data_IF_163930354693
#
_entry.id   IF_163930354693
#
_cell.length_a   1.000
_cell.length_b   1.000
_cell.length_c   1.000
_cell.angle_alpha   90.00
_cell.angle_beta   90.00
_cell.angle_gamma   90.00
#
_symmetry.space_group_name_H-M   'P 1'
#
loop_
_entity.id
_entity.type
_entity.pdbx_description
1 polymer ?
#
# COMPACT_ATOMS: atom_id res chain seq x y z
N UNK A 1 -26.77 -13.31 9.78
CA UNK A 1 -26.06 -12.40 8.74
C UNK A 1 -25.03 -13.52 9.28
N UNK A 2 -24.45 -13.32 8.35
CA UNK A 2 -23.00 -14.76 8.27
C UNK A 2 -22.16 -13.52 8.25
N UNK A 3 -21.04 -13.77 9.56
CA UNK A 3 -19.69 -13.26 9.96
C UNK A 3 -18.70 -13.21 9.01
N UNK A 4 -18.79 -12.25 8.09
CA UNK A 4 -17.99 -12.03 6.77
C UNK A 4 -16.32 -12.43 7.15
N UNK A 5 -15.87 -13.06 6.74
CA UNK A 5 -14.61 -14.21 7.04
C UNK A 5 -13.63 -12.59 6.94
N UNK A 6 -13.16 -12.45 8.44
CA UNK A 6 -12.10 -11.19 8.29
C UNK A 6 -10.83 -11.75 7.69
N UNK A 7 -10.52 -12.26 6.79
CA UNK A 7 -9.07 -12.50 5.87
C UNK A 7 -7.99 -12.40 5.71
N UNK A 8 -8.04 -10.72 6.75
CA UNK A 8 -6.89 -10.21 6.95
C UNK A 8 -6.35 -10.15 8.56
N UNK A 9 -7.43 -10.89 9.23
CA UNK A 9 -7.10 -10.65 11.17
C UNK A 9 -6.46 -11.90 11.61
N UNK A 10 -5.23 -11.90 11.22
CA UNK A 10 -4.27 -13.28 11.09
C UNK A 10 -3.25 -12.44 12.71
N UNK A 11 -3.25 -13.59 13.09
CA UNK A 11 -1.83 -13.62 14.30
C UNK A 11 -0.72 -12.58 14.15
N UNK A 12 0.13 -12.65 12.92
CA UNK A 12 0.14 -11.41 12.77
C UNK A 12 -0.23 -10.07 12.80
N UNK A 13 -1.55 -9.66 12.07
CA UNK A 13 -2.11 -8.82 12.07
C UNK A 13 -2.52 -8.64 13.76
N UNK A 14 -2.61 -8.74 14.22
CA UNK A 14 -2.89 -8.73 16.06
C UNK A 14 -1.84 -8.35 16.55
N UNK A 15 -0.75 -8.77 16.33
CA UNK A 15 0.62 -8.46 16.94
C UNK A 15 1.28 -7.01 16.32
N UNK A 16 0.36 -6.77 15.32
CA UNK A 16 1.31 -5.21 14.73
C UNK A 16 0.02 -4.53 15.24
N UNK A 17 -1.26 -5.11 15.04
CA UNK A 17 -2.39 -3.42 16.43
C UNK A 17 -1.82 -3.30 17.61
N UNK A 18 -1.59 -4.41 18.49
CA UNK A 18 -0.70 -4.40 19.25
C UNK A 18 0.70 -3.17 19.12
N UNK A 19 1.37 -3.67 18.61
CA UNK A 19 2.40 -2.66 18.35
C UNK A 19 2.04 -0.96 18.05
N UNK A 20 1.12 -0.79 17.34
CA UNK A 20 0.46 0.04 16.89
C UNK A 20 0.08 0.93 18.28
N UNK A 21 -0.68 0.71 19.21
CA UNK A 21 -1.02 0.64 20.13
C UNK A 21 -0.10 1.11 21.31
N UNK A 22 0.69 0.24 21.33
CA UNK A 22 2.05 0.84 22.11
C UNK A 22 2.92 1.85 21.58
N UNK A 23 2.81 2.22 20.09
CA UNK A 23 3.61 3.23 19.61
C UNK A 23 2.30 4.07 19.08
N UNK A 24 1.49 4.89 19.68
CA UNK A 24 0.75 5.55 18.68
C UNK A 24 1.67 6.67 17.44
N UNK A 25 0.46 6.79 16.50
CA UNK A 25 0.72 7.84 15.97
C UNK A 25 0.95 9.20 17.02
N UNK A 26 1.85 10.05 16.05
CA UNK A 26 1.68 11.68 16.40
C UNK A 26 1.28 12.65 15.58
N UNK A 27 0.99 13.65 15.56
CA UNK A 27 -0.01 14.41 15.07
C UNK A 27 1.15 14.99 13.78
N UNK A 28 0.81 15.41 12.70
CA UNK A 28 1.33 15.66 11.55
C UNK A 28 2.01 14.79 10.99
N UNK A 29 2.49 13.76 11.36
CA UNK A 29 3.29 13.05 10.49
C UNK A 29 3.36 12.41 9.29
N UNK A 30 4.33 12.14 8.65
CA UNK A 30 4.17 11.42 7.16
C UNK A 30 3.78 10.04 7.16
N UNK A 31 2.94 9.14 6.87
CA UNK A 31 2.14 7.75 6.98
C UNK A 31 2.33 7.22 6.26
N UNK A 32 3.11 6.32 5.93
CA UNK A 32 3.05 5.00 4.61
C UNK A 32 1.76 4.05 5.39
N UNK A 33 0.63 3.76 4.42
CA UNK A 33 -0.24 3.02 4.62
C UNK A 33 -0.36 1.70 3.72
N UNK A 34 0.07 0.80 3.68
CA UNK A 34 -0.20 -0.64 3.45
C UNK A 34 0.08 -2.07 3.51
N UNK A 35 0.84 -2.79 2.48
CA UNK A 35 1.03 -4.12 3.14
C UNK A 35 2.36 -4.76 3.47
N UNK A 36 2.68 -6.01 3.22
CA UNK A 36 4.27 -6.34 3.61
C UNK A 36 4.90 -5.45 2.25
N UNK A 37 4.77 -4.91 1.30
CA UNK A 37 5.65 -4.36 0.73
C UNK A 37 5.92 -2.93 1.63
N UNK A 38 4.99 -2.14 1.94
CA UNK A 38 4.97 -0.98 2.82
C UNK A 38 5.91 -1.16 4.13
N UNK A 39 5.45 -2.10 4.81
CA UNK A 39 6.11 -2.94 6.22
C UNK A 39 7.92 -3.03 5.85
N UNK A 40 8.43 -3.60 5.06
CA UNK A 40 9.40 -3.65 4.19
C UNK A 40 10.23 -2.54 4.21
N UNK A 41 9.53 -1.72 3.65
CA UNK A 41 10.64 -0.33 4.23
C UNK A 41 11.05 0.46 5.08
N UNK A 42 12.21 0.64 4.75
CA UNK A 42 12.76 1.68 5.85
C UNK A 42 12.76 2.90 5.58
N UNK A 43 11.54 3.56 5.88
CA UNK A 43 11.31 4.71 5.44
C UNK A 43 12.12 5.74 6.76
N UNK A 44 11.95 5.25 7.64
CA UNK A 44 12.76 6.77 8.49
C UNK A 44 13.98 6.96 8.05
N UNK A 45 14.66 5.64 7.69
CA UNK A 45 15.79 5.92 7.40
C UNK A 45 16.07 6.42 6.17
N UNK A 46 15.58 6.14 4.76
CA UNK A 46 15.64 7.15 3.57
C UNK A 46 15.11 8.41 4.02
N UNK A 47 14.25 8.59 4.84
CA UNK A 47 13.86 10.46 5.11
C UNK A 47 13.94 10.65 6.47
N UNK A 48 14.84 10.58 7.08
CA UNK A 48 15.42 11.05 8.23
C UNK A 48 15.23 12.35 8.63
N UNK A 49 15.07 13.42 7.55
CA UNK A 49 14.46 14.28 7.88
C UNK A 49 13.09 14.88 8.52
N UNK A 50 12.43 13.88 7.89
CA UNK A 50 11.00 13.79 8.18
C UNK A 50 10.59 12.72 9.42
N UNK A 51 9.23 13.11 10.16
CA UNK A 51 8.99 12.47 11.12
C UNK A 51 7.84 11.26 10.21
N UNK A 52 8.14 10.32 10.39
CA UNK A 52 7.68 9.21 9.63
C UNK A 52 7.47 8.27 10.28
N UNK A 53 6.13 7.41 9.92
CA UNK A 53 5.30 6.24 10.68
C UNK A 53 5.43 5.45 8.97
N UNK A 54 5.70 4.21 9.81
CA UNK A 54 5.60 2.93 8.98
C UNK A 54 4.17 2.24 9.44
N UNK A 55 2.97 1.98 8.59
CA UNK A 55 1.89 1.57 9.08
C UNK A 55 1.34 0.37 8.00
N UNK A 56 2.15 0.10 7.67
CA UNK A 56 2.85 -1.14 6.69
C UNK A 56 1.86 -2.95 7.43
N UNK A 57 1.52 -3.77 7.24
CA UNK A 57 0.95 -4.77 8.00
C UNK A 57 1.23 -6.06 6.84
N UNK A 58 1.99 -6.91 6.76
CA UNK A 58 2.01 -8.14 5.81
C UNK A 58 0.89 -9.31 5.83
N UNK A 59 0.45 -9.49 5.00
CA UNK A 59 -0.48 -10.18 4.22
C UNK A 59 -2.36 -9.50 4.04
N UNK A 60 -1.92 -7.77 4.61
CA UNK A 60 -3.01 -7.02 5.33
C UNK A 60 -4.02 -6.64 3.63
N UNK A 61 -5.12 -6.28 3.41
CA UNK A 61 -5.62 -6.35 2.16
C UNK A 61 -6.54 -5.14 2.73
N UNK A 62 -7.55 -4.80 1.62
CA UNK A 62 -8.03 -3.60 1.87
C UNK A 62 -9.22 -3.41 3.17
N UNK A 63 -9.96 -4.07 3.10
CA UNK A 63 -10.29 -4.68 4.43
C UNK A 63 -9.52 -4.16 5.99
N UNK A 64 -8.59 -4.74 5.85
CA UNK A 64 -7.88 -4.60 7.37
C UNK A 64 -7.22 -3.25 7.44
N UNK A 65 -7.23 -2.73 6.18
CA UNK A 65 -6.91 -1.08 6.63
C UNK A 65 -7.82 -0.38 6.99
N UNK A 66 -9.28 -0.58 5.84
CA UNK A 66 -10.54 0.25 6.53
C UNK A 66 -10.79 -0.42 8.13
N UNK A 67 -10.61 -1.54 8.94
CA UNK A 67 -10.64 -1.59 9.93
C UNK A 67 -9.42 -0.98 10.92
N UNK A 68 -8.55 -0.78 10.59
CA UNK A 68 -7.64 0.30 11.32
C UNK A 68 -7.55 1.61 11.08
N UNK A 69 -8.39 2.20 10.25
CA UNK A 69 -8.30 3.83 9.90
C UNK A 69 -8.44 4.66 11.03
N UNK A 70 -9.12 4.17 11.96
CA UNK A 70 -9.74 5.20 12.91
C UNK A 70 -7.97 6.01 13.58
N UNK A 71 -7.33 5.11 13.76
CA UNK A 71 -5.93 5.70 14.73
C UNK A 71 -5.37 6.85 13.45
N UNK A 72 -5.41 6.49 12.44
CA UNK A 72 -4.53 7.06 10.92
C UNK A 72 -5.14 8.51 11.22
N UNK A 73 -6.46 8.27 11.37
CA UNK A 73 -7.77 9.32 10.72
C UNK A 73 -7.43 10.86 12.04
N UNK A 74 -7.19 10.05 13.30
CA UNK A 74 -7.19 10.74 14.89
C UNK A 74 -5.93 11.63 14.70
N UNK A 75 -4.60 11.04 14.01
CA UNK A 75 -3.38 11.29 14.28
C UNK A 75 -2.92 12.74 13.17
N UNK A 76 -3.91 12.68 12.19
CA UNK A 76 -4.40 13.91 11.11
C UNK A 76 -2.99 13.81 10.35
N UNK A 77 -2.47 12.47 10.11
CA UNK A 77 -1.27 13.22 9.65
C UNK A 77 -0.99 14.35 7.90
N UNK A 78 0.50 14.87 8.01
CA UNK A 78 0.40 15.83 6.70
C UNK A 78 0.67 15.12 5.60
N UNK A 79 0.85 13.74 5.16
CA UNK A 79 0.98 13.07 3.93
C UNK A 79 0.60 11.97 3.88
N UNK A 80 -0.26 11.09 3.79
CA UNK A 80 -0.86 9.85 3.72
C UNK A 80 -0.16 9.01 2.33
N UNK A 81 0.95 8.32 2.11
CA UNK A 81 0.67 7.34 0.59
C UNK A 81 0.56 6.36 1.35
N UNK A 82 -0.42 6.06 -0.07
CA UNK A 82 -0.94 4.34 0.30
C UNK A 82 -0.55 3.49 -0.95
N UNK A 83 -0.22 2.12 -0.52
CA UNK A 83 0.01 1.62 -1.35
C UNK A 83 -0.71 -0.17 -0.32
N UNK A 84 -2.03 -0.85 -1.80
CA UNK A 84 -2.68 -1.68 -1.28
C UNK A 84 -3.49 -2.72 -2.44
N UNK A 85 -3.63 -3.54 -2.48
CA UNK A 85 -4.54 -4.43 -2.90
C UNK A 85 -3.93 -5.43 -3.74
N UNK A 86 -2.53 -5.98 -3.63
CA UNK A 86 -2.70 -7.47 -4.06
C UNK A 86 -2.95 -8.42 -3.51
N UNK A 87 -2.73 -8.34 -2.31
CA UNK A 87 -3.32 -9.14 -1.15
C UNK A 87 -4.94 -9.79 -2.27
N UNK A 88 -5.78 -8.70 -1.70
CA UNK A 88 -7.05 -8.65 -2.28
C UNK A 88 -7.26 -9.32 -3.49
N UNK A 89 -6.32 -9.51 -4.46
CA UNK A 89 -6.31 -10.04 -6.03
C UNK A 89 -5.89 -10.97 -5.20
N UNK A 90 -4.69 -11.57 -4.49
CA UNK A 90 -4.47 -12.69 -4.01
C UNK A 90 -5.55 -13.70 -3.55
N UNK A 91 -6.56 -13.18 -2.90
CA UNK A 91 -7.52 -13.43 -2.15
C UNK A 91 -9.49 -13.25 -3.31
N UNK A 92 -8.87 -13.64 -4.70
CA UNK A 92 -9.99 -13.34 -5.45
C UNK A 92 -11.25 -11.88 -5.55
N UNK A 93 -10.94 -11.33 -4.69
CA UNK A 93 -11.20 -9.99 -4.64
C UNK A 93 -11.51 -9.30 -6.00
N UNK A 94 -12.59 -8.69 -6.40
CA UNK A 94 -12.41 -8.15 -7.62
C UNK A 94 -12.18 -6.87 -7.77
N UNK A 95 -11.52 -6.70 -8.56
CA UNK A 95 -10.84 -4.52 -8.56
C UNK A 95 -11.99 -4.00 -8.61
N UNK A 96 -13.40 -3.75 -8.95
CA UNK A 96 -14.33 -2.91 -8.75
C UNK A 96 -14.12 -2.44 -6.68
N UNK A 97 -14.01 -4.05 -6.15
CA UNK A 97 -14.15 -3.98 -5.02
C UNK A 97 -13.38 -3.29 -4.47
N UNK A 98 -11.81 -3.75 -4.47
CA UNK A 98 -10.74 -3.54 -3.77
C UNK A 98 -10.62 -1.42 -4.16
N UNK A 99 -10.98 -1.13 -5.76
CA UNK A 99 -11.03 0.43 -5.94
C UNK A 99 -11.86 0.68 -4.77
N UNK A 100 -13.24 0.50 -4.42
CA UNK A 100 -14.20 0.87 -3.73
C UNK A 100 -13.62 1.05 -2.60
N UNK A 101 -12.93 0.17 -1.76
CA UNK A 101 -12.36 0.23 0.20
C UNK A 101 -10.98 1.33 -0.48
N UNK A 102 -10.68 1.50 -1.48
CA UNK A 102 -9.88 2.89 -1.51
C UNK A 102 -10.20 4.02 -1.60
N UNK A 103 -11.40 4.03 -2.31
CA UNK A 103 -11.83 5.11 -2.18
C UNK A 103 -12.79 5.30 -1.11
N UNK A 104 -13.22 4.24 -0.34
CA UNK A 104 -13.88 4.60 1.07
C UNK A 104 -12.77 5.51 1.93
N UNK A 105 -11.67 4.74 1.87
CA UNK A 105 -10.31 5.03 2.36
C UNK A 105 -9.94 6.96 2.50
N UNK A 106 -9.93 6.97 1.20
CA UNK A 106 -9.70 8.27 0.40
C UNK A 106 -10.41 9.90 0.92
N UNK A 107 -12.43 9.24 1.02
CA UNK A 107 -13.33 9.99 1.76
C UNK A 107 -13.14 10.69 3.08
N UNK A 108 -12.98 9.15 3.82
CA UNK A 108 -12.56 9.35 5.19
C UNK A 108 -11.58 10.27 5.77
N UNK A 109 -10.68 10.16 4.39
CA UNK A 109 -9.60 11.71 5.12
C UNK A 109 -10.33 12.74 5.10
N UNK A 110 -10.67 12.86 3.66
CA UNK A 110 -11.33 14.23 2.83
C UNK A 110 -12.00 15.29 3.90
N UNK A 111 -13.22 13.68 4.43
CA UNK A 111 -14.13 14.36 5.52
C UNK A 111 -13.13 14.88 6.73
N UNK A 112 -12.18 13.44 7.17
CA UNK A 112 -12.13 14.06 8.98
C UNK A 112 -10.75 14.17 8.84
N UNK A 113 -9.91 14.59 7.92
CA UNK A 113 -8.86 14.58 8.25
C UNK A 113 -8.39 16.12 6.55
N UNK A 114 -9.16 16.58 6.27
CA UNK A 114 -9.03 17.15 4.86
C UNK A 114 -7.99 17.82 4.52
N UNK A 115 -6.66 18.39 5.86
CA UNK A 115 -5.35 18.81 5.54
C UNK A 115 -4.27 17.79 5.00
N UNK A 116 -5.27 16.67 5.22
CA UNK A 116 -3.59 15.31 4.63
C UNK A 116 -3.62 15.44 2.91
N UNK A 117 -2.42 15.47 2.68
CA UNK A 117 -2.29 15.24 1.33
C UNK A 117 -1.86 13.69 0.99
N UNK A 118 -3.09 13.08 0.65
CA UNK A 118 -2.91 11.84 -0.13
C UNK A 118 -2.22 11.70 -1.68
N UNK A 119 -1.45 10.60 -1.35
CA UNK A 119 -0.77 9.87 -2.32
C UNK A 119 -0.83 8.58 -2.71
N UNK A 120 -1.90 7.76 -3.77
CA UNK A 120 -2.09 6.86 -4.14
C UNK A 120 -1.28 6.21 -5.09
N UNK A 121 -0.39 5.23 -4.63
CA UNK A 121 0.45 4.77 -5.66
C UNK A 121 -0.25 3.33 -6.12
N UNK A 122 0.61 3.02 -7.14
CA UNK A 122 0.24 1.86 -8.36
C UNK A 122 0.62 0.83 -7.13
N UNK A 123 0.18 -0.86 -7.47
CA UNK A 123 1.08 -1.73 -7.56
C UNK A 123 1.67 -1.91 -8.30
N UNK A 124 2.95 -2.59 -7.68
CA UNK A 124 4.01 -3.33 -8.25
C UNK A 124 3.76 -4.68 -9.19
N UNK A 125 4.48 -4.77 -9.95
CA UNK A 125 4.19 -5.51 -10.91
C UNK A 125 5.00 -7.20 -9.80
N UNK A 126 4.34 -8.22 -10.67
CA UNK A 126 5.11 -9.50 -10.39
C UNK A 126 5.61 -10.37 -11.26
N UNK A 127 6.40 -11.11 -10.25
CA UNK A 127 7.31 -12.09 -10.97
C UNK A 127 6.63 -13.87 -11.26
N UNK A 128 6.06 -14.13 -11.63
CA UNK A 128 5.19 -15.54 -11.19
C UNK A 128 5.87 -16.88 -11.82
N UNK A 129 7.60 -16.18 -12.34
CA UNK A 129 8.25 -17.64 -12.31
C UNK A 129 8.90 -18.00 -11.40
N UNK A 130 9.28 -17.27 -10.37
CA UNK A 130 9.59 -17.64 -8.98
C UNK A 130 8.47 -18.54 -8.33
N UNK A 131 7.13 -18.86 -8.82
CA UNK A 131 6.21 -19.86 -8.12
C UNK A 131 6.15 -20.01 -7.30
N UNK A 132 6.22 -18.72 -6.63
CA UNK A 132 6.14 -18.68 -5.04
C UNK A 132 4.53 -18.55 -4.10
N UNK A 133 4.16 -17.49 -4.81
CA UNK A 133 2.33 -17.13 -4.57
C UNK A 133 1.79 -17.64 -5.55
N UNK A 134 1.11 -19.12 -5.37
CA UNK A 134 0.30 -19.93 -6.09
C UNK A 134 -0.99 -19.07 -6.55
N UNK A 135 -1.76 -17.82 -5.95
CA UNK A 135 -2.84 -17.16 -5.86
C UNK A 135 -2.63 -15.85 -6.71
N UNK A 136 -1.21 -16.02 -6.98
CA UNK A 136 -1.19 -14.80 -7.77
C UNK A 136 -0.65 -15.31 -9.22
N UNK A 137 -0.80 -16.33 -9.59
CA UNK A 137 -0.11 -16.76 -10.92
C UNK A 137 -1.43 -16.37 -11.93
N UNK A 138 -1.52 -15.89 -13.05
CA UNK A 138 -2.11 -14.92 -14.09
C UNK A 138 -2.75 -14.27 -13.50
N UNK A 139 -2.70 -13.29 -12.49
CA UNK A 139 -3.18 -12.41 -11.95
C UNK A 139 -3.07 -10.84 -12.68
N UNK A 140 -1.65 -11.05 -13.45
CA UNK A 140 -0.89 -10.01 -13.83
C UNK A 140 -1.89 -8.84 -14.66
N UNK A 141 -2.85 -9.40 -15.42
CA UNK A 141 -3.71 -8.68 -16.03
C UNK A 141 -4.77 -7.79 -15.12
N UNK A 142 -5.33 -8.19 -13.59
CA UNK A 142 -6.17 -8.09 -13.01
C UNK A 142 -5.09 -6.49 -11.95
N UNK A 143 -3.75 -7.05 -11.88
CA UNK A 143 -2.93 -5.40 -11.38
C UNK A 143 -2.94 -4.26 -12.38
N UNK A 144 -2.78 -4.58 -13.46
CA UNK A 144 -2.70 -3.77 -14.83
C UNK A 144 -4.42 -2.83 -14.61
N UNK A 145 -5.42 -3.85 -14.67
CA UNK A 145 -6.51 -3.65 -14.89
C UNK A 145 -7.00 -2.45 -13.28
N UNK A 146 -6.44 -3.05 -12.06
CA UNK A 146 -6.54 -2.03 -10.80
C UNK A 146 -5.88 -0.93 -10.69
N UNK A 147 -4.64 -1.09 -11.19
CA UNK A 147 -3.81 0.00 -11.36
C UNK A 147 -4.49 1.25 -12.57
N UNK A 148 -4.99 1.12 -13.59
CA UNK A 148 -5.72 2.02 -14.45
C UNK A 148 -7.37 2.49 -13.35
N UNK A 149 -7.83 1.51 -12.95
CA UNK A 149 -8.98 2.24 -12.17
C UNK A 149 -8.14 3.22 -10.77
N UNK A 150 -7.00 2.60 -10.35
CA UNK A 150 -6.67 3.69 -9.21
C UNK A 150 -6.50 5.43 -9.68
N UNK A 151 -5.33 5.28 -11.20
CA UNK A 151 -5.27 5.80 -11.88
C UNK A 151 -6.46 7.55 -12.25
N UNK A 152 -7.76 6.38 -12.40
CA UNK A 152 -8.54 7.27 -12.81
C UNK A 152 -9.55 7.83 -11.49
N UNK A 153 -9.13 6.72 -10.34
CA UNK A 153 -9.86 7.20 -9.00
C UNK A 153 -9.18 8.35 -8.32
N UNK A 154 -7.89 8.57 -8.38
CA UNK A 154 -7.14 9.75 -7.83
C UNK A 154 -7.66 10.99 -8.54
N UNK A 155 -7.95 11.07 -9.83
CA UNK A 155 -8.67 12.16 -10.47
C UNK A 155 -9.47 12.24 -10.37
N UNK A 156 -10.46 11.37 -9.88
CA UNK A 156 -12.21 11.73 -9.41
C UNK A 156 -12.21 12.32 -8.49
N UNK A 157 -11.40 11.70 -7.26
CA UNK A 157 -11.14 11.81 -5.86
C UNK A 157 -9.97 13.15 -5.80
N UNK A 158 -9.53 14.08 -7.06
CA UNK A 158 -8.77 15.02 -6.45
C UNK A 158 -7.45 14.60 -5.52
N UNK A 159 -7.17 13.27 -5.53
CA UNK A 159 -5.62 13.09 -4.86
C UNK A 159 -4.33 12.78 -6.07
N UNK A 160 -3.28 12.68 -5.45
CA UNK A 160 -1.94 12.71 -6.56
C UNK A 160 -1.93 11.23 -6.71
N UNK A 161 -1.77 10.62 -8.10
CA UNK A 161 -1.20 9.82 -7.84
C UNK A 161 0.15 9.09 -8.27
N UNK A 162 1.12 8.48 -7.56
CA UNK A 162 2.48 7.91 -8.19
C UNK A 162 2.13 6.75 -8.91
N UNK A 163 2.47 6.55 -9.78
CA UNK A 163 2.67 5.22 -11.22
C UNK A 163 4.42 4.61 -10.81
N UNK A 164 4.43 3.52 -9.45
CA UNK A 164 5.48 2.85 -9.40
C UNK A 164 5.55 1.68 -10.43
N UNK A 165 4.57 1.43 -10.80
CA UNK A 165 4.80 0.13 -11.58
C UNK A 165 5.59 -0.19 -13.22
N UNK A 166 6.03 0.90 -13.84
CA UNK A 166 7.02 0.91 -14.77
C UNK A 166 8.47 0.94 -14.37
N UNK A 167 8.52 1.18 -12.88
CA UNK A 167 10.14 1.40 -12.38
C UNK A 167 10.37 0.45 -12.12
N UNK A 168 9.81 -0.61 -11.67
CA UNK A 168 10.03 -2.63 -11.40
C UNK A 168 9.74 -3.52 -12.57
N UNK A 169 9.98 -3.10 -13.86
CA UNK A 169 9.57 -3.90 -14.91
C UNK A 169 11.06 -4.59 -15.79
N UNK A 170 10.73 -5.97 -15.85
CA UNK A 170 11.96 -6.34 -16.59
C UNK A 170 11.04 -6.12 -18.26
N UNK A 171 12.51 -6.48 -19.47
CA UNK A 171 12.09 -6.24 -20.67
C UNK A 171 10.65 -7.27 -20.81
N UNK A 172 10.43 -8.17 -20.34
CA UNK A 172 9.59 -9.01 -20.58
C UNK A 172 7.78 -9.08 -19.70
N UNK A 173 8.08 -7.65 -18.98
CA UNK A 173 6.69 -6.83 -18.25
C UNK A 173 6.44 -7.33 -16.95
N UNK A 174 7.02 -8.45 -16.38
CA UNK A 174 7.05 -9.16 -15.47
C UNK A 174 8.13 -8.03 -14.32
N UNK A 175 8.23 -8.10 -12.94
CA UNK A 175 8.76 -8.03 -11.66
C UNK A 175 10.33 -7.97 -11.88
N UNK A 176 10.70 -7.01 -11.95
CA UNK A 176 12.54 -7.63 -12.29
C UNK A 176 13.27 -8.46 -11.67
N UNK A 177 13.54 -9.74 -11.44
CA UNK A 177 14.41 -10.69 -10.73
C UNK A 177 15.18 -10.12 -10.10
N UNK A 178 16.14 -9.18 -11.11
CA UNK A 178 17.20 -8.62 -9.80
C UNK A 178 16.85 -8.22 -8.06
N UNK A 179 15.50 -7.30 -8.49
CA UNK A 179 14.87 -6.19 -7.72
C UNK A 179 14.10 -7.62 -6.39
N UNK A 180 13.84 -8.35 -6.64
CA UNK A 180 12.92 -9.55 -5.60
C UNK A 180 13.69 -11.02 -5.70
N UNK A 181 13.02 -11.74 -4.49
CA UNK A 181 14.05 -13.19 -4.18
C UNK A 181 12.91 -13.93 -4.34
N UNK A 182 11.68 -13.45 -4.39
CA UNK A 182 10.36 -14.47 -4.39
C UNK A 182 8.92 -14.24 -5.68
N UNK A 183 9.03 -13.34 -6.26
CA UNK A 183 8.65 -12.68 -7.33
C UNK A 183 7.64 -11.68 -7.01
N UNK A 184 7.97 -11.29 -5.21
CA UNK A 184 6.34 -10.25 -4.42
C UNK A 184 6.98 -9.24 -4.52
N UNK A 185 8.24 -9.64 -2.88
CA UNK A 185 9.05 -8.81 -2.50
C UNK A 185 9.95 -8.03 -2.89
N UNK A 186 10.05 -6.96 -2.83
CA UNK A 186 11.36 -6.18 -2.81
C UNK A 186 12.86 -6.70 -2.08
N UNK A 187 13.82 -6.83 -2.62
CA UNK A 187 15.01 -6.75 -1.64
C UNK A 187 15.40 -5.20 -1.55
N UNK A 188 16.45 -5.36 -0.39
CA UNK A 188 17.02 -3.73 0.62
C UNK A 188 17.02 -3.10 -1.12
N UNK A 189 17.89 -2.92 -2.04
CA UNK A 189 18.15 -2.26 -3.12
C UNK A 189 17.18 -1.69 -3.97
N UNK A 190 16.16 -2.88 -4.27
CA UNK A 190 14.79 -2.00 -4.71
C UNK A 190 14.12 -0.99 -4.28
N UNK A 191 14.07 -0.91 -2.99
CA UNK A 191 13.51 0.37 -1.94
C UNK A 191 14.25 1.22 -3.06
N UNK A 192 15.37 1.75 -3.28
CA UNK A 192 16.14 2.81 -3.65
C UNK A 192 15.68 3.43 -4.52
N UNK A 193 14.90 2.99 -5.57
CA UNK A 193 13.77 2.92 -6.62
C UNK A 193 12.50 3.39 -6.63
N UNK A 194 12.14 2.56 -5.62
CA UNK A 194 10.69 3.80 -4.50
C UNK A 194 11.01 4.84 -4.16
N UNK A 195 12.33 5.66 -3.44
CA UNK A 195 12.46 6.54 -2.51
C UNK A 195 12.93 7.11 -3.39
N UNK A 196 13.61 7.01 -4.96
CA UNK A 196 13.70 8.10 -5.50
C UNK A 196 12.59 8.84 -6.05
N UNK A 197 11.47 8.06 -6.61
CA UNK A 197 10.17 7.86 -6.90
C UNK A 197 9.07 8.95 -6.02
N UNK A 198 9.46 8.47 -5.02
CA UNK A 198 8.59 9.89 -4.04
C UNK A 198 9.29 10.41 -3.39
N UNK A 199 11.01 11.08 -3.36
CA UNK A 199 11.52 11.55 -2.38
C UNK A 199 10.95 13.34 -2.37
N UNK A 200 10.59 13.35 -3.76
CA UNK A 200 9.83 14.89 -3.82
C UNK A 200 8.84 14.80 -2.97
N UNK A 201 7.53 14.02 -3.33
CA UNK A 201 6.43 14.11 -2.50
C UNK A 201 6.76 13.85 -0.89
N UNK A 202 7.99 13.29 -0.52
CA UNK A 202 7.68 13.26 1.00
C UNK A 202 8.51 14.56 1.68
N UNK A 203 9.25 15.11 0.83
CA UNK A 203 10.24 16.19 1.15
C UNK A 203 9.31 17.67 0.97
N UNK A 204 8.87 17.92 0.44
CA UNK A 204 8.16 19.33 -0.31
C UNK A 204 6.36 19.23 0.45
#
# INVERSE_FOLDING_TARGET
>A
MAQEAKDYETDFYRTRMTYFTENPLKANQVVFLGNSLTQGGKWEQYFPAQDIANRGIIGDNTHGMLARLEEILLAKPTKLFILTGVNDISQDYKTKHIRNNIKTIIREFKEKSPETTIYLQSLLPINNDFNRYKKLIGKEKQILCLNKQLKRLSKTQKVQFINLYPLFLDKNGKLNESYTSDGLHLKEAAYDIWVQAIATYVEN
#
